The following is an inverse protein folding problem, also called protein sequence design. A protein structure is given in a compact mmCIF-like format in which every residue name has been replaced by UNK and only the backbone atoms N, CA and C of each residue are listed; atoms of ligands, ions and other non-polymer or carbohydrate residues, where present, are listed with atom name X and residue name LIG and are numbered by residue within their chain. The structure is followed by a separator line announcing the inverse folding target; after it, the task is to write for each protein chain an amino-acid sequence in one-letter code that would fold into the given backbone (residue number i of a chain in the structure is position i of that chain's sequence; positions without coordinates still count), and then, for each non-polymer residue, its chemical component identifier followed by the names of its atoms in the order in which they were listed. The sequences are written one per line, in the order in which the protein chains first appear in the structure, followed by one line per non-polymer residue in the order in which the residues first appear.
data_IF_884333430813
#
_entry.id   IF_884333430813
#
_cell.length_a   1.000
_cell.length_b   1.000
_cell.length_c   1.000
_cell.angle_alpha   90.00
_cell.angle_beta   90.00
_cell.angle_gamma   90.00
#
_symmetry.space_group_name_H-M   'P 1'
#
loop_
_entity.id
_entity.type
_entity.pdbx_description
1 polymer ?
#
# COMPACT_ATOMS: atom_id res chain seq x y z
N UNK A 1 2.38 -12.89 2.46
CA UNK A 1 2.39 -13.27 3.73
C UNK A 1 0.46 -12.83 4.21
N UNK A 2 -0.21 -11.55 3.85
CA UNK A 2 -1.31 -11.10 4.36
C UNK A 2 -2.12 -12.65 3.90
N UNK A 3 -2.33 -13.21 2.77
CA UNK A 3 -3.18 -13.73 2.34
C UNK A 3 -2.92 -15.06 2.96
N UNK A 4 -2.04 -15.86 3.86
CA UNK A 4 -1.80 -16.52 4.37
C UNK A 4 -2.38 -16.53 5.93
N UNK A 5 -2.43 -15.37 6.36
CA UNK A 5 -2.85 -14.63 7.52
C UNK A 5 -4.40 -14.85 7.39
N UNK A 6 -5.31 -14.46 6.28
CA UNK A 6 -6.15 -14.14 5.97
C UNK A 6 -7.11 -15.67 5.82
N UNK A 7 -6.09 -16.45 5.45
CA UNK A 7 -6.36 -18.30 5.38
C UNK A 7 -6.52 -18.39 6.84
N UNK A 8 -5.94 -17.97 7.47
CA UNK A 8 -5.67 -18.65 9.08
C UNK A 8 -6.78 -18.16 9.65
N UNK A 9 -7.46 -17.02 9.54
CA UNK A 9 -8.23 -16.16 10.43
C UNK A 9 -9.85 -17.00 10.40
N UNK A 10 -9.57 -17.77 9.43
CA UNK A 10 -11.17 -18.16 8.82
C UNK A 10 -11.22 -19.61 9.73
N UNK A 11 -12.53 -19.71 10.14
CA UNK A 11 -12.74 -20.52 11.38
C UNK A 11 -12.90 -21.92 10.61
N UNK A 12 -12.59 -21.77 9.64
CA UNK A 12 -13.47 -23.20 8.87
C UNK A 12 -12.23 -24.33 8.38
N UNK A 13 -10.93 -24.00 9.15
CA UNK A 13 -9.88 -24.80 8.93
C UNK A 13 -9.35 -25.04 10.34
N UNK A 14 -9.92 -25.71 11.39
CA UNK A 14 -9.61 -25.68 12.81
C UNK A 14 -8.67 -27.00 12.73
N UNK A 15 -8.70 -28.16 11.82
CA UNK A 15 -7.67 -29.13 12.71
C UNK A 15 -5.66 -28.63 13.11
N UNK A 16 -5.57 -27.87 12.39
CA UNK A 16 -4.24 -27.27 12.55
C UNK A 16 -4.01 -26.48 13.32
N UNK A 17 -4.93 -25.58 13.76
CA UNK A 17 -4.94 -24.07 14.65
C UNK A 17 -5.32 -24.35 16.17
N UNK A 18 -4.07 -23.43 16.30
CA UNK A 18 -4.07 -23.18 18.31
C UNK A 18 -5.53 -22.20 18.59
N UNK A 19 -6.54 -23.02 19.30
CA UNK A 19 -7.58 -22.46 20.00
C UNK A 19 -7.50 -22.53 21.29
N UNK A 20 -7.45 -21.42 22.01
CA UNK A 20 -8.02 -21.14 23.47
C UNK A 20 -9.04 -20.49 23.89
N UNK A 21 -9.67 -21.11 25.59
CA UNK A 21 -10.68 -20.05 25.87
C UNK A 21 -10.40 -19.53 26.94
N UNK A 22 -10.82 -18.31 27.51
CA UNK A 22 -10.65 -18.06 28.48
C UNK A 22 -11.62 -18.51 29.76
N UNK A 23 -11.11 -18.98 30.80
CA UNK A 23 -12.35 -19.68 31.67
C UNK A 23 -12.59 -18.71 32.60
N UNK A 24 -13.91 -18.53 33.19
CA UNK A 24 -14.75 -18.11 34.00
C UNK A 24 -14.26 -17.76 35.46
N UNK A 25 -13.29 -16.96 35.50
CA UNK A 25 -12.45 -17.02 37.15
C UNK A 25 -12.97 -16.00 38.00
N UNK A 26 -12.99 -15.86 39.06
CA UNK A 26 -13.14 -15.07 40.46
C UNK A 26 -12.42 -14.38 40.42
N UNK A 27 -11.08 -14.72 40.73
CA UNK A 27 -9.71 -13.67 41.07
C UNK A 27 -9.84 -12.69 39.29
N UNK A 28 -9.86 -11.69 40.22
CA UNK A 28 -9.45 -10.50 38.78
C UNK A 28 -8.38 -10.40 38.35
N UNK A 29 -6.93 -10.70 38.80
CA UNK A 29 -5.65 -10.88 38.50
C UNK A 29 -5.43 -11.96 37.53
N UNK A 30 -5.49 -13.06 37.65
CA UNK A 30 -5.63 -14.19 37.13
C UNK A 30 -6.83 -15.01 36.01
N UNK A 31 -6.52 -15.04 35.26
CA UNK A 31 -7.33 -15.75 34.08
C UNK A 31 -6.90 -17.36 33.36
N UNK A 32 -7.55 -17.95 33.90
CA UNK A 32 -6.69 -19.27 32.80
C UNK A 32 -7.19 -19.74 31.49
N UNK A 33 -6.09 -20.12 30.79
CA UNK A 33 -6.52 -20.50 29.07
C UNK A 33 -6.47 -21.68 29.69
N UNK A 34 -7.33 -22.25 28.94
CA UNK A 34 -7.61 -23.78 28.46
C UNK A 34 -7.88 -24.00 26.90
N UNK A 35 -6.74 -25.16 26.52
CA UNK A 35 -6.20 -25.31 24.57
C UNK A 35 -7.70 -26.25 25.14
N UNK A 36 -8.36 -25.23 23.50
CA UNK A 36 -9.67 -26.33 22.82
C UNK A 36 -8.95 -27.41 21.80
N UNK A 37 -7.59 -26.93 21.26
CA UNK A 37 -7.12 -27.35 20.23
C UNK A 37 -5.67 -27.06 19.35
N UNK A 38 -4.60 -27.97 19.28
CA UNK A 38 -3.64 -27.38 18.59
C UNK A 38 -2.82 -27.94 19.53
N UNK A 39 -1.78 -27.15 19.38
CA UNK A 39 -0.33 -26.95 20.41
C UNK A 39 0.14 -25.95 20.51
N UNK A 40 0.62 -26.15 22.01
CA UNK A 40 1.75 -24.48 22.56
C UNK A 40 2.85 -24.54 21.20
N UNK A 41 3.23 -25.68 20.66
CA UNK A 41 4.42 -26.11 19.76
C UNK A 41 4.31 -25.61 18.46
N UNK A 42 2.83 -25.44 18.32
CA UNK A 42 2.34 -24.50 16.99
C UNK A 42 3.01 -23.51 16.44
N UNK A 43 3.89 -24.00 15.08
CA UNK A 43 4.69 -22.06 14.80
C UNK A 43 3.39 -21.13 14.08
N UNK A 44 2.17 -21.99 13.60
CA UNK A 44 1.20 -21.35 12.97
C UNK A 44 0.43 -20.49 13.94
N UNK A 45 0.76 -19.08 13.92
CA UNK A 45 0.23 -17.58 13.96
C UNK A 45 -0.86 -17.18 12.73
N UNK A 46 -2.09 -17.08 13.22
CA UNK A 46 -2.69 -16.69 14.58
C UNK A 46 -3.52 -18.01 15.93
N UNK A 47 -2.76 -17.61 17.33
CA UNK A 47 -3.83 -18.16 17.70
C UNK A 47 -4.99 -17.72 17.77
N UNK A 48 -6.22 -18.70 18.34
CA UNK A 48 -7.27 -18.10 18.50
C UNK A 48 -7.60 -17.69 19.83
N UNK A 49 -8.45 -17.10 20.25
CA UNK A 49 -8.77 -17.07 21.82
C UNK A 49 -10.52 -16.72 21.73
N UNK A 50 -10.82 -17.34 22.31
CA UNK A 50 -12.27 -17.13 22.93
C UNK A 50 -12.31 -16.15 23.58
N UNK A 51 -13.19 -15.46 24.24
CA UNK A 51 -13.16 -14.95 25.70
C UNK A 51 -14.90 -15.42 26.35
N UNK A 52 -14.56 -14.46 27.57
CA UNK A 52 -16.37 -15.40 28.60
C UNK A 52 -17.58 -14.87 27.93
N UNK A 53 -17.41 -13.96 26.92
CA UNK A 53 -18.67 -13.77 26.09
C UNK A 53 -18.63 -14.02 24.65
N UNK A 54 -17.84 -15.29 24.37
CA UNK A 54 -17.30 -16.22 23.05
C UNK A 54 -17.13 -15.15 21.83
N UNK A 55 -16.84 -14.34 21.93
CA UNK A 55 -15.71 -13.23 20.97
C UNK A 55 -14.56 -14.07 20.90
N UNK A 56 -14.27 -13.91 19.51
CA UNK A 56 -13.26 -14.28 19.37
C UNK A 56 -12.47 -13.23 18.58
N UNK A 57 -11.39 -13.04 19.48
CA UNK A 57 -9.64 -12.62 19.22
C UNK A 57 -8.73 -13.62 18.85
N UNK A 58 -7.26 -12.82 18.83
CA UNK A 58 -6.42 -13.57 17.50
C UNK A 58 -5.11 -13.16 18.30
N UNK A 59 -4.60 -14.19 18.98
CA UNK A 59 -3.25 -13.65 19.36
C UNK A 59 -1.99 -13.79 18.22
N UNK A 60 -1.14 -12.84 18.89
CA UNK A 60 0.30 -12.91 17.80
C UNK A 60 1.02 -12.61 18.43
N UNK A 61 2.29 -12.90 18.05
CA UNK A 61 3.69 -12.28 18.46
C UNK A 61 3.64 -11.09 17.69
N UNK A 62 4.24 -10.23 18.89
CA UNK A 62 5.06 -8.85 18.64
C UNK A 62 6.21 -8.71 17.25
N UNK A 63 6.50 -10.02 16.71
CA UNK A 63 7.24 -9.27 15.94
C UNK A 63 6.66 -9.60 14.57
N UNK A 64 5.62 -10.48 14.66
CA UNK A 64 4.63 -11.21 13.04
C UNK A 64 3.58 -9.54 13.12
N UNK A 65 2.89 -8.95 14.28
CA UNK A 65 2.36 -7.75 14.16
C UNK A 65 3.03 -7.01 13.36
N UNK A 66 4.35 -6.35 13.84
CA UNK A 66 5.65 -5.57 13.30
C UNK A 66 5.74 -5.57 11.86
N UNK A 67 5.82 -6.87 11.49
CA UNK A 67 6.17 -7.36 10.14
C UNK A 67 4.61 -7.17 9.40
N UNK A 68 3.62 -7.00 9.79
CA UNK A 68 2.77 -7.01 9.39
C UNK A 68 2.49 -5.45 8.96
N UNK A 69 2.55 -4.38 9.83
CA UNK A 69 2.18 -3.05 10.13
C UNK A 69 3.60 -2.67 9.18
N UNK A 70 4.72 -3.00 8.92
CA UNK A 70 5.69 -2.42 7.94
C UNK A 70 5.60 -3.05 6.58
N UNK A 71 4.46 -4.22 6.20
CA UNK A 71 4.29 -4.48 4.99
C UNK A 71 3.25 -3.66 4.19
N UNK A 72 2.27 -3.46 5.34
CA UNK A 72 1.34 -2.76 5.53
C UNK A 72 0.99 -0.77 5.00
N UNK A 73 2.62 -0.53 5.86
CA UNK A 73 3.35 0.66 5.18
C UNK A 73 3.84 1.04 3.92
N UNK A 74 4.51 -0.54 3.21
CA UNK A 74 5.26 -0.06 2.25
C UNK A 74 4.40 -0.37 1.17
N UNK A 75 3.31 -0.90 1.17
CA UNK A 75 2.28 -1.37 0.89
C UNK A 75 1.67 -0.05 0.39
N UNK A 76 0.94 0.87 1.22
CA UNK A 76 0.94 2.32 1.18
C UNK A 76 1.39 3.09 0.38
N UNK A 77 2.64 2.90 0.25
CA UNK A 77 3.65 3.63 0.10
C UNK A 77 3.77 3.47 -1.48
N UNK A 78 4.12 1.82 -1.96
CA UNK A 78 3.54 1.79 -3.02
C UNK A 78 2.43 2.28 -4.17
N UNK A 79 1.32 1.91 -3.18
CA UNK A 79 -0.16 2.57 -3.79
C UNK A 79 0.12 4.21 -3.63
N UNK A 80 0.56 5.10 -3.11
CA UNK A 80 0.82 6.37 -3.21
C UNK A 80 1.56 6.53 -4.85
N UNK A 81 2.71 6.15 -4.35
CA UNK A 81 3.65 6.21 -5.60
C UNK A 81 3.25 5.80 -7.09
N UNK A 82 2.22 4.59 -7.23
CA UNK A 82 2.08 4.44 -8.59
C UNK A 82 0.78 5.24 -8.48
N UNK A 83 -0.10 5.67 -7.85
CA UNK A 83 -1.10 6.99 -8.25
C UNK A 83 -0.42 8.73 -8.82
N UNK A 84 0.79 8.72 -8.25
CA UNK A 84 1.59 9.88 -8.53
C UNK A 84 2.00 9.49 -10.03
N UNK A 85 2.87 8.74 -9.92
CA UNK A 85 3.15 8.41 -11.99
C UNK A 85 2.15 8.31 -12.47
N UNK A 86 1.21 7.39 -12.21
CA UNK A 86 -0.13 7.51 -13.00
C UNK A 86 -0.74 8.85 -13.35
N UNK A 87 -0.86 9.74 -12.21
CA UNK A 87 -0.97 11.59 -12.49
C UNK A 87 0.19 12.55 -13.65
N UNK A 88 1.35 11.71 -13.13
CA UNK A 88 2.36 12.40 -14.04
C UNK A 88 1.97 12.02 -15.46
N UNK A 89 2.23 10.88 -15.53
CA UNK A 89 1.94 9.89 -17.34
C UNK A 89 0.40 10.76 -17.86
N UNK A 90 -0.45 11.07 -17.17
CA UNK A 90 -2.01 11.91 -17.70
C UNK A 90 -1.58 13.29 -18.39
N UNK A 91 -0.55 13.77 -17.99
CA UNK A 91 0.16 15.37 -18.00
C UNK A 91 1.01 15.08 -19.46
N UNK A 92 1.41 14.07 -19.93
CA UNK A 92 2.70 14.10 -21.08
C UNK A 92 3.74 14.50 -19.99
N UNK A 93 4.87 14.16 -19.57
CA UNK A 93 5.81 14.72 -19.45
C UNK A 93 6.59 13.99 -20.70
N UNK A 94 7.58 15.75 -20.65
CA UNK A 94 8.79 15.34 -21.76
C UNK A 94 9.51 14.72 -21.10
N UNK A 95 10.31 14.51 -19.79
CA UNK A 95 11.07 13.75 -19.11
C UNK A 95 9.94 13.37 -17.71
N UNK A 96 9.54 11.89 -17.43
CA UNK A 96 9.03 11.69 -16.60
C UNK A 96 10.48 11.46 -15.19
N UNK A 97 11.65 11.44 -15.17
CA UNK A 97 12.18 11.49 -14.02
C UNK A 97 12.82 12.53 -13.23
N UNK A 98 12.73 13.86 -14.02
CA UNK A 98 12.37 15.18 -13.83
C UNK A 98 11.11 15.31 -13.14
N UNK A 99 10.23 15.51 -13.89
CA UNK A 99 8.77 15.57 -13.37
C UNK A 99 8.36 15.19 -11.83
N UNK A 100 9.18 13.50 -11.80
CA UNK A 100 8.86 12.60 -10.32
C UNK A 100 9.80 13.28 -9.59
N UNK A 101 11.30 13.62 -9.59
CA UNK A 101 11.91 14.45 -8.65
C UNK A 101 11.00 15.73 -8.24
N UNK A 102 10.74 16.45 -9.06
CA UNK A 102 9.87 17.48 -8.42
C UNK A 102 9.17 17.01 -7.52
N UNK A 103 8.25 16.35 -8.47
CA UNK A 103 6.58 15.66 -7.59
C UNK A 103 7.02 15.32 -6.03
N UNK A 104 7.80 14.32 -6.17
CA UNK A 104 7.99 13.91 -4.71
C UNK A 104 9.11 14.96 -3.63
N UNK A 105 9.64 15.95 -4.30
CA UNK A 105 10.16 17.41 -3.49
C UNK A 105 8.93 17.93 -2.91
N UNK A 106 8.06 18.47 -4.12
CA UNK A 106 6.77 19.11 -3.41
C UNK A 106 5.83 17.99 -2.68
N UNK A 107 5.72 16.79 -2.24
CA UNK A 107 5.13 16.10 -1.77
C UNK A 107 5.66 15.93 -0.56
N UNK A 108 7.08 16.05 -0.39
CA UNK A 108 7.42 16.27 1.24
C UNK A 108 7.48 17.30 1.49
N UNK A 109 7.80 18.56 1.11
CA UNK A 109 7.01 19.56 1.36
C UNK A 109 5.81 20.22 1.85
N UNK A 110 4.84 19.08 0.96
CA UNK A 110 3.30 19.17 1.54
C UNK A 110 2.60 17.87 2.85
N UNK A 111 2.33 19.12 4.31
CA UNK A 111 1.97 18.61 5.36
C UNK A 111 0.80 17.67 5.18
N UNK A 112 0.14 17.87 3.84
CA UNK A 112 -1.14 17.46 3.63
C UNK A 112 -1.51 15.91 3.73
N UNK A 113 -2.67 15.35 4.21
CA UNK A 113 -2.81 13.84 4.99
C UNK A 113 -3.31 13.81 3.68
N UNK A 114 -3.82 14.50 2.65
CA UNK A 114 -4.84 13.89 1.38
C UNK A 114 -3.98 14.64 0.52
N UNK A 115 -3.97 13.92 -0.23
CA UNK A 115 -3.15 14.73 -1.72
C UNK A 115 -3.74 14.37 -2.85
N UNK A 116 -4.32 15.28 -3.81
CA UNK A 116 -4.72 15.13 -4.73
C UNK A 116 -3.84 15.55 -5.79
N UNK A 117 -3.29 14.33 -6.35
CA UNK A 117 -2.18 13.92 -7.11
C UNK A 117 -2.36 15.31 -8.81
N UNK A 118 -3.41 14.97 -9.11
CA UNK A 118 -3.90 15.77 -10.59
C UNK A 118 -3.72 16.86 -10.47
N UNK A 119 -4.45 17.65 -8.64
CA UNK A 119 -3.98 19.24 -8.72
C UNK A 119 -2.51 19.69 -8.63
N UNK A 120 -1.61 18.19 -7.77
CA UNK A 120 -0.05 18.67 -7.35
C UNK A 120 0.57 18.89 -9.19
N UNK A 121 0.18 17.80 -9.93
CA UNK A 121 0.73 17.61 -11.20
C UNK A 121 0.21 19.34 -12.18
N UNK A 122 -0.50 19.35 -12.04
CA UNK A 122 -0.87 20.87 -12.53
C UNK A 122 -0.35 21.89 -11.73
N UNK A 123 0.04 22.24 -10.77
CA UNK A 123 0.36 22.98 -10.52
C UNK A 123 2.29 23.26 -10.45
N UNK A 124 3.02 21.93 -10.77
CA UNK A 124 3.76 21.75 -11.39
C UNK A 124 4.41 22.43 -12.51
N UNK A 125 3.21 21.53 -13.32
CA UNK A 125 2.95 21.67 -14.82
C UNK A 125 2.99 23.67 -14.98
N UNK A 126 2.43 24.24 -14.22
CA UNK A 126 2.24 25.84 -13.94
C UNK A 126 3.44 26.34 -14.09
N UNK A 127 4.58 25.67 -12.88
CA UNK A 127 5.54 26.48 -12.56
C UNK A 127 6.69 26.13 -13.17
N UNK A 128 6.78 25.15 -14.06
CA UNK A 128 7.44 24.07 -15.01
C UNK A 128 7.16 23.82 -16.17
N UNK A 129 6.64 24.45 -16.86
CA UNK A 129 5.80 24.24 -18.24
C UNK A 129 6.87 23.25 -19.21
N UNK A 130 8.10 23.99 -19.18
CA UNK A 130 9.24 22.96 -19.87
C UNK A 130 9.18 21.69 -19.59
N UNK A 131 8.81 21.06 -18.36
CA UNK A 131 9.01 19.82 -18.24
C UNK A 131 7.82 18.91 -18.67
N UNK A 132 6.83 19.45 -19.70
CA UNK A 132 5.50 18.38 -20.22
C UNK A 132 5.33 19.29 -21.52
N UNK A 133 4.97 18.50 -22.07
CA UNK A 133 4.63 18.49 -23.67
C UNK A 133 3.45 19.06 -23.71
N UNK A 134 3.53 20.47 -24.17
CA UNK A 134 2.14 21.00 -25.14
C UNK A 134 2.18 20.49 -26.65
N UNK A 135 1.00 20.06 -26.82
CA UNK A 135 -0.12 19.47 -27.51
C UNK A 135 0.25 20.48 -29.05
N UNK A 136 0.37 21.52 -28.79
CA UNK A 136 0.31 23.29 -29.80
C UNK A 136 1.56 22.53 -30.38
N UNK A 137 2.82 21.73 -29.76
CA UNK A 137 3.68 21.95 -30.30
C UNK A 137 4.20 20.68 -31.24
N UNK A 138 2.89 19.79 -31.09
CA UNK A 138 2.56 19.11 -32.10
C UNK A 138 1.90 18.72 -33.44
N UNK A 139 1.62 19.88 -33.14
CA UNK A 139 0.98 20.54 -34.37
C UNK A 139 2.57 20.75 -35.79
N UNK A 140 2.51 19.80 -36.35
CA UNK A 140 3.37 19.85 -37.81
C UNK A 140 2.29 21.17 -38.63
N UNK A 141 3.13 21.92 -39.01
CA UNK A 141 1.82 22.41 -40.14
C UNK A 141 1.56 21.56 -41.07
N UNK A 142 0.17 21.46 -41.89
CA UNK A 142 -0.05 20.68 -42.55
C UNK A 142 0.74 21.19 -44.19
N UNK A 143 1.91 20.03 -44.64
CA UNK A 143 2.56 20.74 -45.76
C UNK A 143 4.14 20.68 -45.47
N UNK A 144 4.62 20.17 -44.70
CA UNK A 144 6.12 19.94 -44.12
C UNK A 144 6.46 18.70 -44.72
N UNK A 145 6.65 18.16 -46.20
CA UNK A 145 7.74 17.36 -46.58
C UNK A 145 8.53 17.29 -46.70
N UNK A 146 9.23 16.73 -45.71
CA UNK A 146 11.06 16.20 -45.65
C UNK A 146 11.34 15.27 -46.56
N UNK A 147 11.18 15.93 -48.09
CA UNK A 147 12.31 15.66 -48.81
C UNK A 147 12.86 16.20 -49.96
N UNK A 148 13.92 16.84 -49.34
CA UNK A 148 15.14 17.22 -50.29
C UNK A 148 16.48 16.22 -49.71
N UNK A 149 16.68 15.19 -49.55
CA UNK A 149 17.98 14.37 -50.14
C UNK A 149 18.35 13.97 -51.03
N UNK A 150 19.09 15.55 -51.77
CA UNK A 150 20.45 15.37 -52.60
C UNK A 150 19.98 14.60 -53.92
N UNK A 151 19.62 15.44 -55.22
CA UNK A 151 20.16 14.91 -56.43
C UNK A 151 21.57 15.74 -56.98
N UNK A 152 22.97 15.24 -56.44
CA UNK A 152 23.80 15.49 -57.44
C UNK A 152 24.95 14.79 -57.05
#
# INVERSE_FOLDING_TARGET
MIEKISKNLSPTKQKEQTVLEILPSEESEAKVLRLKSGSWDNTKEPWLVYDENDKLHALLSIETLSKMIEHFKEAEQEALFLKLEKSILKHLPLDFHDVLSVAMEELNRSKKKNIDFDSLIAKIKKEHPNLFLDLKDLYLPEGSSIISATTR
#
